data_IF_612847706161
#
_entry.id   IF_612847706161
#
_cell.length_a   1.000
_cell.length_b   1.000
_cell.length_c   1.000
_cell.angle_alpha   90.00
_cell.angle_beta   90.00
_cell.angle_gamma   90.00
#
_symmetry.space_group_name_H-M   'P 1'
#
loop_
_entity.id
_entity.type
_entity.pdbx_description
1 polymer ?
#
# COMPACT_ATOMS: atom_id res chain seq x y z
N UNK A 1 10.62 13.88 4.01
CA UNK A 1 10.51 12.54 4.54
C UNK A 1 12.16 11.51 4.62
N UNK A 2 12.17 10.95 5.33
CA UNK A 2 13.39 10.01 4.93
C UNK A 2 12.42 8.72 4.73
N UNK A 3 13.47 7.90 4.03
CA UNK A 3 13.11 6.72 3.71
C UNK A 3 13.52 5.65 4.84
N UNK A 4 12.76 4.54 5.28
CA UNK A 4 12.28 3.80 5.88
C UNK A 4 13.28 2.46 5.40
N UNK A 5 11.96 2.03 4.51
CA UNK A 5 12.29 1.76 3.08
C UNK A 5 12.08 1.50 1.86
N UNK A 6 12.82 1.66 0.86
CA UNK A 6 12.93 2.15 -0.38
C UNK A 6 12.36 0.78 -1.18
N UNK A 7 12.11 0.72 -2.29
CA UNK A 7 11.11 -0.11 -3.24
C UNK A 7 11.48 -1.46 -3.00
N UNK A 8 12.61 -1.87 -3.50
CA UNK A 8 13.37 -3.39 -3.24
C UNK A 8 13.84 -3.81 -1.81
N UNK A 9 13.39 -2.82 -0.57
CA UNK A 9 13.85 -3.40 0.52
C UNK A 9 12.09 -3.64 1.16
N UNK A 10 11.15 -3.64 0.27
CA UNK A 10 9.29 -3.71 0.45
C UNK A 10 9.55 -5.03 -0.61
N UNK A 11 9.92 -5.06 -1.38
CA UNK A 11 9.87 -6.87 -2.04
C UNK A 11 10.31 -7.46 -1.03
N UNK A 12 11.27 -7.57 -0.75
CA UNK A 12 11.69 -8.69 0.45
C UNK A 12 10.64 -8.53 1.88
N UNK A 13 9.75 -7.88 1.56
CA UNK A 13 8.99 -7.84 2.76
C UNK A 13 7.56 -8.54 2.60
N UNK A 14 7.29 -8.21 1.49
CA UNK A 14 6.36 -8.59 0.69
C UNK A 14 6.09 -9.47 -0.12
N UNK A 15 5.26 -10.54 -0.65
CA UNK A 15 5.48 -11.18 -1.90
C UNK A 15 4.46 -10.38 -2.99
N UNK A 16 3.97 -9.56 -3.29
CA UNK A 16 3.52 -8.53 -3.82
C UNK A 16 4.26 -8.28 -5.36
N UNK A 17 4.31 -8.25 -6.33
CA UNK A 17 4.86 -7.84 -7.58
C UNK A 17 4.64 -6.92 -8.71
N UNK A 18 4.80 -6.42 -9.26
CA UNK A 18 4.28 -5.54 -10.69
C UNK A 18 3.58 -6.57 -11.64
N UNK A 19 2.32 -6.02 -12.10
CA UNK A 19 1.55 -4.97 -11.57
C UNK A 19 1.12 -4.69 -10.61
N UNK A 20 0.78 -5.58 -9.19
CA UNK A 20 0.07 -5.33 -8.54
C UNK A 20 0.65 -4.54 -7.16
N UNK A 21 2.08 -4.29 -7.09
CA UNK A 21 2.64 -4.11 -6.20
C UNK A 21 2.18 -2.42 -6.27
N UNK A 22 1.93 -2.02 -4.70
CA UNK A 22 1.47 -0.72 -5.08
C UNK A 22 1.94 0.71 -4.61
N UNK A 23 2.91 0.20 -3.43
CA UNK A 23 3.92 1.26 -2.64
C UNK A 23 5.21 1.19 -3.19
N UNK A 24 5.67 3.09 -2.85
CA UNK A 24 6.91 3.23 -3.72
C UNK A 24 7.98 2.91 -2.39
N UNK A 25 7.31 3.37 -1.47
CA UNK A 25 8.94 3.42 -0.28
C UNK A 25 7.91 3.62 0.88
N UNK A 26 7.99 3.34 2.00
CA UNK A 26 8.28 3.53 3.70
C UNK A 26 8.86 4.60 4.06
N UNK A 27 8.09 5.31 5.29
CA UNK A 27 8.58 6.67 5.80
C UNK A 27 8.65 6.47 7.22
N UNK A 28 7.72 5.80 7.93
CA UNK A 28 7.54 5.39 8.94
C UNK A 28 6.78 3.96 9.46
N UNK A 29 7.31 3.43 10.47
CA UNK A 29 7.42 2.14 10.58
C UNK A 29 7.50 1.61 12.12
N UNK A 30 6.61 1.01 12.70
CA UNK A 30 6.61 0.74 13.83
C UNK A 30 6.17 -1.35 14.12
N UNK A 31 7.47 -2.48 14.00
CA UNK A 31 7.06 -3.45 14.31
C UNK A 31 5.53 -3.81 14.34
N UNK A 32 4.36 -4.99 13.87
CA UNK A 32 3.94 -5.45 14.47
C UNK A 32 2.61 -4.05 14.51
N UNK A 33 2.86 -2.89 14.75
CA UNK A 33 1.94 -1.59 14.84
C UNK A 33 1.38 -1.09 14.10
N UNK A 34 2.34 -0.43 13.12
CA UNK A 34 1.89 0.88 12.51
C UNK A 34 2.88 1.20 11.09
N UNK A 35 2.52 1.63 10.49
CA UNK A 35 3.35 1.58 8.78
C UNK A 35 2.77 3.14 7.94
N UNK A 36 3.70 4.05 7.58
CA UNK A 36 3.17 5.11 6.49
C UNK A 36 3.84 4.23 5.30
N UNK A 37 3.59 4.72 4.26
CA UNK A 37 3.89 4.27 3.13
C UNK A 37 3.41 5.27 1.93
N UNK A 38 3.96 5.53 0.93
CA UNK A 38 4.19 6.46 0.05
C UNK A 38 3.72 5.79 -1.39
N UNK A 39 3.04 6.30 -2.43
CA UNK A 39 2.40 5.66 -3.72
C UNK A 39 2.68 7.18 -4.42
N UNK A 40 3.26 7.07 -5.27
CA UNK A 40 3.69 8.20 -6.21
C UNK A 40 2.33 7.34 -7.72
N UNK A 41 1.41 8.47 -8.02
CA UNK A 41 0.53 8.02 -8.94
C UNK A 41 0.61 8.51 -10.10
N UNK A 42 1.41 7.69 -11.12
CA UNK A 42 1.50 8.04 -12.66
C UNK A 42 1.08 7.56 -13.67
N UNK A 43 0.45 8.79 -14.60
CA UNK A 43 -0.26 8.35 -15.89
C UNK A 43 -0.17 7.25 -16.74
N UNK A 44 1.03 6.13 -16.44
CA UNK A 44 1.27 5.17 -17.11
C UNK A 44 0.87 4.28 -16.37
N UNK A 45 0.46 4.06 -15.43
CA UNK A 45 0.03 3.42 -14.57
C UNK A 45 -1.18 2.70 -15.55
N UNK A 46 -1.37 0.99 -15.55
CA UNK A 46 -2.13 0.55 -16.72
C UNK A 46 -3.90 0.38 -16.24
N UNK A 47 -3.80 0.79 -15.00
CA UNK A 47 -5.55 0.92 -14.94
C UNK A 47 -5.95 2.00 -15.12
N UNK A 48 -4.99 2.93 -15.42
CA UNK A 48 -5.71 4.40 -16.23
C UNK A 48 -6.42 3.89 -17.17
N UNK A 49 -5.72 3.33 -17.86
CA UNK A 49 -6.44 2.89 -19.74
C UNK A 49 -7.98 2.66 -19.39
N UNK A 50 -8.44 1.87 -18.30
CA UNK A 50 -9.96 1.53 -18.14
C UNK A 50 -10.86 2.41 -17.71
N UNK A 51 -10.20 3.56 -16.50
CA UNK A 51 -10.95 3.99 -15.56
C UNK A 51 -10.28 5.51 -15.13
N UNK A 52 -10.42 6.46 -16.56
CA UNK A 52 -11.25 6.02 -17.50
C UNK A 52 -10.70 6.59 -18.68
N UNK A 53 -10.77 5.97 -19.81
CA UNK A 53 -10.08 6.41 -21.02
C UNK A 53 -10.04 7.71 -20.95
N UNK A 54 -11.10 8.83 -21.14
CA UNK A 54 -11.33 10.24 -20.56
C UNK A 54 -11.09 10.93 -19.89
N UNK A 55 -10.92 10.41 -18.54
CA UNK A 55 -10.63 10.93 -17.28
C UNK A 55 -9.59 9.98 -16.66
N UNK A 56 -8.71 10.37 -15.98
CA UNK A 56 -7.67 9.30 -15.54
C UNK A 56 -8.52 8.91 -13.79
N UNK A 57 -9.09 8.44 -13.00
CA UNK A 57 -8.97 8.10 -11.38
C UNK A 57 -8.59 6.93 -11.08
N UNK A 58 -7.79 6.87 -9.96
CA UNK A 58 -7.06 5.78 -9.28
C UNK A 58 -8.43 5.16 -8.99
N UNK A 59 -9.04 3.67 -9.13
CA UNK A 59 -9.98 2.75 -8.61
C UNK A 59 -9.66 3.00 -6.94
N UNK A 60 -11.18 3.31 -6.23
CA UNK A 60 -10.95 3.06 -4.90
C UNK A 60 -10.32 1.46 -4.40
N UNK A 61 -10.79 0.54 -5.04
CA UNK A 61 -10.51 -0.94 -4.75
C UNK A 61 -8.94 -0.94 -4.57
N UNK A 62 -8.08 -0.15 -5.49
CA UNK A 62 -6.65 -0.19 -5.72
C UNK A 62 -5.91 0.34 -4.64
N UNK A 63 -6.88 1.49 -3.72
CA UNK A 63 -6.60 2.64 -3.08
C UNK A 63 -6.11 1.69 -1.48
N UNK A 64 -7.72 0.89 -1.46
CA UNK A 64 -8.06 -0.07 -0.26
C UNK A 64 -6.70 -1.22 -0.53
N UNK A 65 -6.67 -1.99 -1.41
CA UNK A 65 -5.61 -2.41 -1.36
C UNK A 65 -3.82 -1.99 -1.28
N UNK A 66 -3.78 -1.00 -1.68
CA UNK A 66 -2.26 -0.23 -1.30
C UNK A 66 -2.25 0.31 0.50
N UNK A 67 -3.34 0.31 0.86
CA UNK A 67 -3.63 0.24 2.01
C UNK A 67 -3.34 -1.35 2.68
N UNK A 68 -3.52 -2.24 2.26
CA UNK A 68 -3.53 -3.22 2.80
C UNK A 68 -2.11 -3.61 2.54
N UNK A 69 -1.55 -2.92 1.77
CA UNK A 69 0.25 -3.94 1.08
C UNK A 69 0.63 -3.00 2.56
N UNK A 70 0.63 -1.78 2.77
CA UNK A 70 0.96 -0.93 3.84
C UNK A 70 1.04 -1.81 4.96
N UNK A 71 -0.33 -2.13 5.75
CA UNK A 71 -0.34 -3.13 6.41
C UNK A 71 0.64 -4.08 6.96
N UNK A 72 0.64 -5.07 5.45
CA UNK A 72 1.57 -6.24 5.06
C UNK A 72 2.81 -6.30 5.69
N UNK A 73 3.09 -4.53 5.23
CA UNK A 73 4.97 -4.27 6.01
C UNK A 73 4.88 -4.60 6.97
N UNK A 74 3.97 -3.85 7.79
CA UNK A 74 4.42 -3.92 9.21
C UNK A 74 4.21 -5.16 9.77
N UNK A 75 3.16 -6.06 9.62
CA UNK A 75 2.96 -7.38 9.84
C UNK A 75 4.60 -8.25 9.32
N UNK A 76 4.53 -8.46 8.29
CA UNK A 76 5.63 -9.30 7.91
C UNK A 76 6.89 -9.41 7.72
N UNK A 77 7.30 -8.10 8.18
CA UNK A 77 8.98 -7.88 8.63
C UNK A 77 9.00 -8.18 9.95
N UNK A 78 8.32 -8.96 10.94
CA UNK A 78 8.70 -9.69 11.85
C UNK A 78 8.99 -11.01 11.78
N UNK A 79 10.45 -11.10 12.63
CA UNK A 79 10.74 -12.19 12.58
C UNK A 79 9.96 -13.29 12.75
N UNK A 80 9.07 -13.27 13.44
CA UNK A 80 7.41 -14.27 13.76
C UNK A 80 7.02 -14.52 12.05
N UNK A 81 6.51 -13.56 11.65
CA UNK A 81 5.43 -13.69 10.44
C UNK A 81 6.68 -13.26 9.03
N UNK A 82 8.24 -13.39 8.83
CA UNK A 82 8.70 -13.21 7.62
C UNK A 82 8.17 -14.42 7.06
N UNK A 83 7.80 -14.08 5.58
CA UNK A 83 7.99 -15.34 4.75
C UNK A 83 6.61 -15.42 4.55
N UNK A 84 5.67 -15.44 5.61
CA UNK A 84 3.82 -15.49 5.53
C UNK A 84 3.21 -14.77 4.19
N UNK A 85 2.33 -15.52 3.96
CA UNK A 85 0.94 -14.48 3.46
C UNK A 85 0.37 -13.45 4.12
N UNK A 86 0.30 -12.37 4.07
CA UNK A 86 -1.01 -11.76 4.99
C UNK A 86 -2.06 -11.76 3.96
N UNK A 87 -3.06 -12.58 4.51
CA UNK A 87 -4.53 -12.19 3.86
C UNK A 87 -5.57 -11.44 4.93
N UNK A 88 -5.96 -9.88 4.32
CA UNK A 88 -6.80 -9.32 5.12
C UNK A 88 -8.19 -9.96 5.43
N UNK A 89 -8.64 -10.11 6.50
CA UNK A 89 -10.12 -10.17 6.41
C UNK A 89 -10.70 -9.35 6.08
N UNK A 90 -10.52 -7.34 6.18
CA UNK A 90 -11.28 -6.48 5.69
C UNK A 90 -10.25 -5.14 6.85
N UNK A 91 -11.17 -3.96 5.75
CA UNK A 91 -10.55 -2.65 6.29
C UNK A 91 -11.99 -2.04 6.64
N UNK A 92 -11.79 -1.66 8.03
CA UNK A 92 -12.51 -0.77 9.04
C UNK A 92 -12.64 0.54 8.60
N UNK A 93 -13.79 1.56 7.90
CA UNK A 93 -13.80 3.06 7.67
C UNK A 93 -12.39 3.19 7.20
N UNK A 94 -12.93 2.86 5.44
CA UNK A 94 -12.24 3.76 4.06
C UNK A 94 -13.24 4.34 4.03
N UNK A 95 -12.56 5.84 3.57
CA UNK A 95 -13.22 6.53 3.48
C UNK A 95 -12.28 7.29 1.86
N UNK A 96 -12.89 7.91 0.71
CA UNK A 96 -12.44 8.69 -0.05
C UNK A 96 -12.45 9.80 -0.26
N UNK A 97 -12.06 10.77 0.22
CA UNK A 97 -12.54 12.41 0.22
C UNK A 97 -12.35 13.15 -0.69
N UNK A 98 -11.61 12.87 -1.70
CA UNK A 98 -11.61 13.22 -3.37
C UNK A 98 -10.69 12.35 -4.52
N UNK A 99 -10.64 12.41 -5.69
CA UNK A 99 -10.47 11.78 -6.56
C UNK A 99 -9.31 11.63 -6.47
N UNK A 100 -8.45 10.71 -6.98
CA UNK A 100 -6.72 10.44 -7.08
C UNK A 100 -6.50 10.04 -8.53
N UNK A 101 -5.89 11.40 -8.71
CA UNK A 101 -5.20 11.36 -10.52
C UNK A 101 -3.45 11.13 -10.58
N UNK A 102 -3.56 10.98 -11.28
CA UNK A 102 -1.67 11.09 -12.18
C UNK A 102 -1.36 12.70 -11.42
N UNK A 103 -0.43 12.26 -11.26
CA UNK A 103 0.62 13.29 -10.34
C UNK A 103 0.71 13.53 -8.88
N UNK A 104 -0.72 12.99 -8.35
CA UNK A 104 -0.64 12.70 -6.66
C UNK A 104 0.33 11.65 -6.02
N UNK A 105 0.60 12.31 -4.78
CA UNK A 105 1.28 11.28 -3.91
C UNK A 105 0.56 10.61 -2.71
N UNK A 106 0.18 9.59 -2.57
CA UNK A 106 -0.53 9.40 -1.97
C UNK A 106 0.32 8.64 -0.22
N UNK A 107 -0.42 9.01 0.58
CA UNK A 107 0.64 8.43 1.56
C UNK A 107 -0.59 7.74 2.93
N UNK A 108 -0.33 6.84 2.62
CA UNK A 108 -0.93 5.37 3.46
C UNK A 108 -0.53 5.56 4.36
N UNK A 109 -1.38 5.67 5.38
CA UNK A 109 -1.09 4.98 7.15
C UNK A 109 -2.26 3.95 7.71
N UNK A 110 -1.04 2.72 8.02
CA UNK A 110 -2.15 2.09 8.38
C UNK A 110 -1.68 1.46 9.87
N UNK A 111 -2.43 1.71 10.72
CA UNK A 111 -2.54 1.45 12.62
C UNK A 111 -2.91 -0.55 12.47
N UNK A 112 -2.03 -1.16 13.31
CA UNK A 112 -2.95 -2.77 13.28
C UNK A 112 -2.97 -2.61 14.42
N UNK A 113 -4.49 -2.96 14.99
CA UNK A 113 -4.92 -2.98 15.86
C UNK A 113 -5.38 -4.00 16.49
N UNK A 114 -5.54 -4.93 15.58
CA UNK A 114 -5.99 -6.67 16.14
C UNK A 114 -4.78 -7.70 14.72
N UNK A 115 -4.24 -8.47 15.40
CA UNK A 115 -3.55 -9.20 14.75
C UNK A 115 -4.28 -11.09 14.59
N UNK A 116 -4.74 -11.34 13.25
CA UNK A 116 -5.56 -12.55 13.45
C UNK A 116 -4.38 -13.62 12.81
N UNK A 117 -3.86 -14.67 13.20
CA UNK A 117 -3.14 -15.39 12.75
C UNK A 117 -3.71 -16.55 11.68
#
# INVERSE_FOLDING_TARGET
METIFDYNQIKNIIPHRQPFLLIDKVVEYEEGQRCVAIKQVSGNEPFFQGHFPEYAVMPGVLITEALAQTGAVAILNSEQNKGKIALFAGIDKCRFKRQVVPGDTLQLEVEITKMRG
#
